data_IF_095802468538
#
_entry.id   IF_095802468538
#
_cell.length_a   1.000
_cell.length_b   1.000
_cell.length_c   1.000
_cell.angle_alpha   90.00
_cell.angle_beta   90.00
_cell.angle_gamma   90.00
#
_symmetry.space_group_name_H-M   'P 1'
#
loop_
_entity.id
_entity.type
_entity.pdbx_description
1 polymer ?
#
# COMPACT_ATOMS: atom_id res chain seq x y z
N UNK A 1 35.18 -29.41 -25.36
CA UNK A 1 35.06 -28.62 -23.98
C UNK A 1 34.46 -27.93 -24.33
N UNK A 2 33.59 -27.27 -24.01
CA UNK A 2 32.21 -26.46 -24.44
C UNK A 2 32.38 -25.37 -22.72
N UNK A 3 32.65 -24.20 -22.57
CA UNK A 3 32.78 -23.30 -21.56
C UNK A 3 31.55 -22.39 -21.73
N UNK A 4 30.96 -23.09 -20.77
CA UNK A 4 29.47 -22.24 -19.99
C UNK A 4 29.59 -21.02 -19.67
N UNK A 5 29.75 -20.00 -20.34
CA UNK A 5 30.05 -18.38 -19.71
C UNK A 5 28.25 -18.16 -19.20
N UNK A 6 28.49 -18.01 -17.41
CA UNK A 6 27.19 -17.57 -16.80
C UNK A 6 27.45 -15.99 -17.02
N UNK A 7 26.54 -15.76 -17.50
CA UNK A 7 26.12 -14.01 -17.49
C UNK A 7 25.48 -13.96 -15.73
N UNK A 8 26.03 -13.43 -14.71
CA UNK A 8 25.77 -12.48 -13.71
C UNK A 8 24.85 -11.53 -13.87
N UNK A 9 23.64 -11.71 -14.40
CA UNK A 9 22.58 -10.91 -14.66
C UNK A 9 22.34 -10.35 -12.83
N UNK A 10 23.14 -8.96 -13.00
CA UNK A 10 23.07 -7.77 -11.77
C UNK A 10 21.51 -7.26 -11.79
N UNK A 11 20.53 -7.38 -11.56
CA UNK A 11 19.20 -6.64 -11.17
C UNK A 11 19.85 -5.61 -10.38
N UNK A 12 20.46 -4.44 -11.26
CA UNK A 12 20.22 -3.00 -10.42
C UNK A 12 18.32 -2.52 -10.01
N UNK A 13 18.01 -3.00 -8.88
CA UNK A 13 16.62 -2.12 -8.90
C UNK A 13 17.03 -0.95 -8.68
N UNK A 14 16.25 0.08 -9.38
CA UNK A 14 16.19 1.37 -9.00
C UNK A 14 15.97 1.79 -7.77
N UNK A 15 16.87 1.60 -6.55
CA UNK A 15 15.92 2.40 -6.08
C UNK A 15 15.74 3.88 -5.72
N UNK A 16 14.03 3.98 -5.70
CA UNK A 16 13.57 5.33 -5.74
C UNK A 16 14.77 6.51 -4.64
N UNK A 17 14.83 7.67 -5.58
CA UNK A 17 15.54 8.81 -4.96
C UNK A 17 14.58 9.45 -3.96
N UNK A 18 14.74 8.84 -2.93
CA UNK A 18 14.59 9.17 -1.97
C UNK A 18 14.06 7.71 -0.53
N UNK A 19 13.80 7.08 -0.47
CA UNK A 19 13.76 6.08 0.32
C UNK A 19 14.47 6.11 1.49
N UNK A 20 14.44 5.87 2.75
CA UNK A 20 15.27 5.61 3.73
C UNK A 20 15.07 4.65 4.68
N UNK A 21 15.71 4.38 5.83
CA UNK A 21 15.78 3.17 6.46
C UNK A 21 14.48 3.58 8.06
N UNK A 22 13.72 2.75 7.82
CA UNK A 22 12.94 3.04 9.32
C UNK A 22 13.77 2.03 10.17
N UNK A 23 13.55 2.36 11.75
CA UNK A 23 14.59 1.39 12.49
C UNK A 23 13.70 1.31 13.99
N UNK A 24 13.17 0.38 13.99
CA UNK A 24 12.05 0.00 15.21
C UNK A 24 12.27 -0.64 16.27
N UNK A 25 11.50 -0.39 18.16
CA UNK A 25 11.79 -0.60 18.94
C UNK A 25 12.11 -1.94 18.78
N UNK A 26 11.25 -3.08 18.02
CA UNK A 26 12.05 -4.45 18.26
C UNK A 26 12.54 -4.68 17.48
N UNK A 27 13.62 -3.70 17.07
CA UNK A 27 15.15 -4.53 16.12
C UNK A 27 15.14 -4.63 14.64
N UNK A 28 13.40 -4.68 13.85
CA UNK A 28 13.24 -4.54 12.82
C UNK A 28 13.54 -3.31 11.78
N UNK A 29 13.98 -3.76 10.95
CA UNK A 29 14.33 -2.39 10.04
C UNK A 29 13.43 -2.50 8.40
N UNK A 30 12.60 -1.45 7.96
CA UNK A 30 12.11 -1.46 6.50
C UNK A 30 12.61 -0.24 5.97
N UNK A 31 12.96 -0.49 4.66
CA UNK A 31 13.16 0.54 3.54
C UNK A 31 11.49 1.05 3.09
N UNK A 32 11.30 2.39 3.15
CA UNK A 32 10.51 3.18 2.64
C UNK A 32 10.68 4.37 3.15
N UNK A 33 10.09 5.68 2.39
CA UNK A 33 10.07 6.68 2.20
C UNK A 33 8.71 7.35 3.43
N UNK A 34 8.82 8.51 4.28
CA UNK A 34 8.16 9.55 4.45
C UNK A 34 7.23 10.06 3.64
N UNK A 35 6.04 9.37 3.76
CA UNK A 35 4.43 9.51 2.69
C UNK A 35 3.28 10.33 3.49
N UNK A 36 3.89 11.01 4.69
CA UNK A 36 3.24 12.40 5.64
C UNK A 36 3.30 13.44 4.21
N UNK A 37 1.64 14.36 4.47
CA UNK A 37 1.59 15.36 3.79
C UNK A 37 2.96 16.18 4.24
N UNK A 38 2.48 16.51 5.79
CA UNK A 38 3.09 17.41 7.14
C UNK A 38 3.39 16.42 8.07
N UNK A 39 4.37 16.78 8.79
CA UNK A 39 4.33 15.99 9.99
C UNK A 39 4.46 17.21 11.34
N UNK A 40 3.86 17.09 12.18
CA UNK A 40 3.89 18.10 12.95
C UNK A 40 4.29 17.79 14.19
N UNK A 41 5.43 18.67 14.77
CA UNK A 41 6.07 18.62 16.13
C UNK A 41 5.56 19.56 17.51
N UNK A 42 5.07 19.21 18.45
CA UNK A 42 5.29 19.82 19.23
C UNK A 42 5.84 19.90 20.02
N UNK A 43 6.74 21.12 20.09
CA UNK A 43 8.52 21.56 21.06
C UNK A 43 7.86 21.73 22.33
N UNK A 44 6.46 21.73 23.33
CA UNK A 44 5.99 21.98 24.35
C UNK A 44 5.34 23.45 24.18
N UNK A 45 6.43 24.36 23.79
CA UNK A 45 5.55 25.60 23.76
C UNK A 45 5.02 26.41 22.33
N UNK A 46 5.14 25.17 20.85
CA UNK A 46 4.67 25.55 19.93
C UNK A 46 4.26 24.31 19.13
N UNK A 47 3.74 24.13 18.15
CA UNK A 47 3.49 23.17 16.85
C UNK A 47 4.52 23.73 15.68
N UNK A 48 5.32 23.16 15.35
CA UNK A 48 6.01 22.51 13.73
C UNK A 48 5.69 22.41 12.98
N UNK A 49 5.44 22.83 11.78
CA UNK A 49 4.88 22.09 10.82
C UNK A 49 6.67 21.47 10.08
N UNK A 50 6.73 20.75 9.46
CA UNK A 50 8.35 19.87 9.23
C UNK A 50 7.64 19.26 7.28
N UNK A 51 8.33 20.03 6.62
CA UNK A 51 7.91 18.80 5.57
C UNK A 51 8.89 17.59 5.46
N UNK A 52 7.98 16.38 5.02
CA UNK A 52 9.05 14.82 5.30
C UNK A 52 10.00 14.69 4.21
N UNK A 53 10.54 15.43 3.55
CA UNK A 53 11.16 15.87 2.39
C UNK A 53 12.66 16.71 3.23
N UNK A 54 12.35 17.36 4.32
CA UNK A 54 13.51 18.07 4.43
C UNK A 54 14.08 17.28 5.73
N UNK A 55 13.39 16.29 6.14
CA UNK A 55 13.84 15.37 7.23
C UNK A 55 15.02 14.87 6.56
N UNK A 56 16.23 14.57 7.62
CA UNK A 56 17.52 13.97 7.72
C UNK A 56 17.31 12.22 8.49
N UNK A 57 17.07 13.00 9.71
CA UNK A 57 16.67 11.74 11.03
C UNK A 57 15.46 12.53 11.75
N UNK A 58 14.69 11.14 12.03
CA UNK A 58 13.66 11.17 12.87
C UNK A 58 13.85 10.49 13.65
N UNK A 59 13.45 10.78 14.99
CA UNK A 59 13.95 10.54 16.06
C UNK A 59 12.51 10.83 16.97
N UNK A 60 12.12 9.59 18.28
CA UNK A 60 10.88 10.05 18.80
C UNK A 60 11.25 11.47 20.29
N UNK A 61 12.42 11.77 20.08
CA UNK A 61 12.80 13.07 20.90
C UNK A 61 12.86 14.59 19.99
N UNK A 62 13.43 14.38 18.87
CA UNK A 62 14.01 15.22 18.19
C UNK A 62 14.12 14.55 16.60
N UNK A 63 14.06 16.21 15.42
CA UNK A 63 13.82 15.86 14.10
C UNK A 63 15.16 16.37 13.60
N UNK A 64 16.36 15.96 13.25
CA UNK A 64 17.27 16.59 12.45
C UNK A 64 16.88 16.73 10.73
N UNK A 65 16.75 18.22 10.89
CA UNK A 65 16.62 18.86 9.15
C UNK A 65 17.76 18.14 8.23
N UNK A 66 17.47 17.98 7.00
CA UNK A 66 18.73 18.09 5.53
C UNK A 66 19.77 19.53 6.28
N UNK A 67 19.08 20.67 6.62
CA UNK A 67 19.92 21.94 6.44
C UNK A 67 20.15 21.97 7.83
N UNK A 68 20.44 20.86 8.55
CA UNK A 68 21.11 20.78 9.90
C UNK A 68 20.43 21.46 10.96
N UNK A 69 19.42 21.46 10.91
CA UNK A 69 18.80 22.48 11.98
C UNK A 69 18.16 20.85 12.92
N UNK A 70 18.03 21.03 14.47
CA UNK A 70 17.52 20.00 15.31
C UNK A 70 16.32 20.97 16.04
N UNK A 71 15.19 20.32 15.47
CA UNK A 71 14.01 20.29 16.47
C UNK A 71 13.73 19.65 17.16
N UNK A 72 13.34 20.18 18.51
CA UNK A 72 13.36 19.03 19.76
C UNK A 72 12.24 19.11 19.81
N UNK A 73 11.47 18.07 20.20
CA UNK A 73 9.86 18.11 20.04
C UNK A 73 9.25 16.09 20.43
N UNK A 74 7.87 16.21 20.35
CA UNK A 74 7.34 14.75 20.08
C UNK A 74 6.56 15.02 18.77
N UNK A 75 6.07 14.14 17.70
CA UNK A 75 5.56 14.04 16.49
C UNK A 75 4.22 13.79 17.24
N UNK A 76 3.04 14.76 16.60
CA UNK A 76 1.86 14.87 17.31
C UNK A 76 1.22 14.44 15.55
N UNK A 77 0.22 13.18 15.93
CA UNK A 77 -0.59 12.42 15.22
C UNK A 77 -0.43 11.26 15.38
N UNK A 78 0.96 10.40 16.32
CA UNK A 78 0.47 9.26 16.64
C UNK A 78 1.11 8.18 15.69
N UNK A 79 1.24 8.45 14.30
CA UNK A 79 1.41 7.76 13.77
C UNK A 79 2.30 8.58 12.41
N UNK A 80 3.08 8.02 11.83
CA UNK A 80 4.17 8.03 10.43
C UNK A 80 3.65 7.10 9.22
N UNK A 81 3.02 8.02 8.19
CA UNK A 81 2.93 6.87 6.89
C UNK A 81 4.02 6.95 6.04
N UNK A 82 4.13 5.58 5.43
CA UNK A 82 5.56 5.21 4.89
C UNK A 82 5.28 4.46 4.10
N UNK A 83 5.75 4.75 2.85
CA UNK A 83 5.32 4.12 1.26
C UNK A 83 6.55 3.29 0.98
N UNK A 84 6.30 2.33 1.11
CA UNK A 84 7.35 0.88 0.34
C UNK A 84 7.80 0.32 -0.34
N UNK A 85 7.98 -1.00 -1.02
CA UNK A 85 8.05 -1.23 -2.09
C UNK A 85 6.56 -2.36 -1.84
N UNK A 86 6.09 -2.19 -0.71
CA UNK A 86 4.78 -3.10 -0.37
C UNK A 86 3.38 -2.34 -0.83
N UNK A 87 3.56 -0.84 -0.75
CA UNK A 87 2.61 0.05 -0.65
C UNK A 87 2.44 0.95 0.60
N UNK A 88 1.81 1.76 1.17
CA UNK A 88 1.80 2.78 2.15
C UNK A 88 1.30 1.88 2.92
N UNK A 89 2.23 2.07 4.16
CA UNK A 89 1.58 1.99 5.01
C UNK A 89 1.92 3.31 6.77
N UNK A 90 0.27 2.96 7.32
CA UNK A 90 0.88 3.71 9.13
C UNK A 90 1.96 3.52 10.02
N UNK A 91 2.75 3.71 10.30
CA UNK A 91 3.46 2.89 11.65
C UNK A 91 3.05 4.05 12.69
N UNK A 92 3.20 3.25 13.83
CA UNK A 92 3.27 4.36 15.16
C UNK A 92 4.57 5.16 15.19
N UNK A 93 4.21 6.40 16.00
CA UNK A 93 5.52 6.77 16.35
C UNK A 93 6.24 6.57 17.45
N UNK A 94 4.78 6.03 18.04
CA UNK A 94 5.89 4.77 19.56
C UNK A 94 6.62 4.02 19.23
N UNK A 95 6.29 3.41 17.66
CA UNK A 95 7.24 2.06 17.90
C UNK A 95 8.16 2.70 16.88
N UNK A 96 8.42 3.66 16.00
CA UNK A 96 9.62 4.57 15.72
C UNK A 96 10.78 4.38 16.47
N UNK A 97 11.85 4.30 16.42
CA UNK A 97 13.15 4.17 17.45
C UNK A 97 14.09 5.42 16.44
N UNK A 98 13.82 5.08 15.13
CA UNK A 98 14.77 5.79 14.34
C UNK A 98 14.10 6.14 12.81
N UNK A 99 14.02 7.29 12.19
CA UNK A 99 13.83 7.04 10.46
C UNK A 99 15.15 7.97 10.12
N UNK A 100 16.04 7.35 8.62
CA UNK A 100 17.51 8.12 8.81
C UNK A 100 16.57 7.79 6.63
N UNK A 101 16.93 9.00 6.18
CA UNK A 101 16.86 9.11 5.09
C UNK A 101 18.16 8.70 4.37
N UNK A 102 17.84 8.15 3.42
CA UNK A 102 18.96 7.26 2.57
C UNK A 102 20.28 8.81 2.30
N UNK A 103 21.06 8.69 2.33
CA UNK A 103 22.19 10.08 1.81
C UNK A 103 21.64 10.08 0.56
N UNK A 104 21.08 10.75 -0.44
CA UNK A 104 20.89 11.38 -1.67
C UNK A 104 22.03 10.30 -2.36
N UNK A 105 21.65 9.59 -3.26
CA UNK A 105 23.06 8.81 -4.12
C UNK A 105 23.93 9.64 -4.65
N UNK A 106 25.06 9.82 -3.77
CA UNK A 106 25.81 10.71 -4.51
C UNK A 106 25.97 10.25 -5.97
N UNK A 107 26.16 10.72 -7.02
CA UNK A 107 25.83 10.54 -8.74
C UNK A 107 27.50 9.91 -8.34
N UNK A 108 27.40 8.67 -9.03
CA UNK A 108 28.58 7.98 -9.44
C UNK A 108 28.85 9.16 -10.29
N UNK A 109 30.73 9.79 -10.17
CA UNK A 109 30.61 10.71 -10.73
C UNK A 109 31.01 10.63 -12.44
N UNK A 110 29.94 11.14 -13.19
CA UNK A 110 29.68 11.12 -14.53
C UNK A 110 30.65 10.77 -15.46
N UNK A 111 31.20 9.81 -16.00
CA UNK A 111 32.10 10.48 -17.23
C UNK A 111 32.25 10.80 -17.79
N UNK A 112 33.44 11.98 -18.12
CA UNK A 112 33.74 13.37 -18.59
C UNK A 112 32.46 13.36 -19.70
N UNK A 113 31.49 14.67 -20.19
CA UNK A 113 31.46 14.89 -21.37
C UNK A 113 32.68 15.23 -22.40
N UNK A 114 32.83 14.57 -23.27
CA UNK A 114 33.88 14.93 -24.45
C UNK A 114 32.76 15.96 -25.54
N UNK A 115 32.98 16.38 -26.24
CA UNK A 115 32.26 17.40 -26.57
C UNK A 115 32.07 17.06 -28.40
N UNK A 116 30.29 17.38 -28.62
CA UNK A 116 30.35 16.84 -30.27
C UNK A 116 30.58 17.90 -31.18
N UNK A 117 30.45 17.56 -32.49
CA UNK A 117 30.24 18.77 -33.26
C UNK A 117 29.31 17.99 -34.27
N UNK A 118 28.67 19.14 -34.50
CA UNK A 118 26.88 19.65 -35.14
C UNK A 118 27.25 19.65 -36.57
N UNK A 119 26.31 18.59 -37.20
CA UNK A 119 25.77 18.61 -38.89
C UNK A 119 25.16 17.85 -39.43
N UNK A 120 24.20 17.15 -40.55
CA UNK A 120 23.59 18.31 -40.78
C UNK A 120 22.41 17.61 -41.33
N UNK A 121 20.85 18.07 -41.18
CA UNK A 121 19.79 17.22 -41.71
C UNK A 121 20.01 16.94 -42.69
N UNK A 122 18.78 16.89 -43.85
CA UNK A 122 17.64 15.85 -43.68
C UNK A 122 17.49 15.05 -44.64
N UNK A 123 16.46 13.85 -44.71
CA UNK A 123 16.05 12.77 -45.81
C UNK A 123 15.19 12.11 -45.00
N UNK A 124 13.60 12.15 -45.21
CA UNK A 124 12.86 11.71 -46.11
C UNK A 124 12.41 9.89 -45.50
N UNK A 125 10.88 9.63 -45.71
CA UNK A 125 9.92 9.07 -46.16
C UNK A 125 9.62 8.24 -45.05
N UNK A 126 7.88 8.23 -45.40
CA UNK A 126 6.65 7.36 -44.92
C UNK A 126 6.46 6.87 -43.58
N UNK A 127 5.31 7.40 -43.37
CA UNK A 127 4.08 6.60 -42.91
C UNK A 127 3.62 5.38 -43.24
N UNK A 128 2.54 4.48 -43.02
CA UNK A 128 1.57 4.86 -41.85
C UNK A 128 1.15 3.65 -40.73
N UNK A 129 0.46 4.50 -39.74
CA UNK A 129 -0.65 3.50 -38.96
C UNK A 129 -0.97 2.83 -38.33
N UNK A 130 -1.71 2.97 -37.40
CA UNK A 130 -2.01 1.74 -36.26
C UNK A 130 -2.82 0.24 -36.63
N UNK A 131 -3.14 -0.34 -36.21
CA UNK A 131 -4.26 -0.66 -34.89
C UNK A 131 -3.89 -1.25 -33.77
N UNK A 132 -4.92 -1.40 -33.21
CA UNK A 132 -5.57 -1.60 -31.61
C UNK A 132 -5.62 -3.17 -31.39
N UNK A 133 -4.86 -3.68 -30.42
CA UNK A 133 -5.51 -4.92 -29.60
C UNK A 133 -5.17 -4.80 -28.38
N UNK A 134 -6.68 -4.93 -28.27
CA UNK A 134 -7.27 -5.86 -26.58
C UNK A 134 -7.03 -6.90 -26.67
N UNK A 135 -6.58 -7.58 -25.58
CA UNK A 135 -6.18 -8.89 -25.34
C UNK A 135 -6.10 -8.82 -23.59
N UNK A 136 -7.07 -9.27 -22.88
CA UNK A 136 -7.79 -10.55 -22.14
C UNK A 136 -7.14 -10.60 -20.65
N UNK A 137 -8.19 -11.05 -19.67
CA UNK A 137 -7.81 -11.34 -18.55
C UNK A 137 -8.02 -12.78 -18.81
N UNK A 138 -6.94 -13.87 -17.86
CA UNK A 138 -7.13 -14.68 -17.23
C UNK A 138 -7.71 -15.24 -15.62
N UNK A 139 -8.99 -15.12 -15.85
CA UNK A 139 -9.33 -15.49 -14.56
C UNK A 139 -8.95 -17.59 -14.53
N UNK A 140 -8.63 -17.86 -13.29
CA UNK A 140 -8.86 -18.88 -13.05
C UNK A 140 -9.55 -19.41 -12.45
N UNK A 141 -10.74 -20.51 -13.18
CA UNK A 141 -11.66 -21.29 -12.65
C UNK A 141 -11.88 -22.03 -11.05
N UNK A 142 -12.75 -21.19 -10.57
CA UNK A 142 -13.63 -21.87 -9.62
C UNK A 142 -13.37 -23.78 -9.78
N UNK A 143 -13.02 -23.43 -8.28
CA UNK A 143 -12.86 -25.18 -7.25
C UNK A 143 -14.06 -24.86 -6.74
N UNK A 144 -15.28 -25.69 -6.62
CA UNK A 144 -16.36 -25.37 -5.82
C UNK A 144 -16.56 -26.33 -4.48
N UNK A 145 -16.67 -26.05 -3.46
CA UNK A 145 -16.91 -27.11 -2.66
C UNK A 145 -18.48 -27.31 -2.49
N UNK A 146 -19.01 -28.13 -1.95
CA UNK A 146 -20.15 -28.57 -1.94
C UNK A 146 -19.99 -28.03 -0.27
N UNK A 147 -21.24 -27.13 0.08
CA UNK A 147 -21.39 -26.97 1.72
C UNK A 147 -21.86 -28.19 2.50
N UNK A 148 -21.25 -28.45 3.22
CA UNK A 148 -22.16 -29.12 4.12
C UNK A 148 -22.02 -28.09 5.52
N UNK A 149 -23.93 -28.23 5.53
CA UNK A 149 -24.50 -27.41 6.35
C UNK A 149 -24.33 -25.57 6.46
N UNK A 150 -24.93 -25.45 4.95
CA UNK A 150 -25.38 -24.17 4.58
C UNK A 150 -25.67 -23.16 5.65
N UNK A 151 -25.16 -22.49 6.24
CA UNK A 151 -25.18 -21.10 7.25
C UNK A 151 -26.30 -20.18 6.41
N UNK A 152 -27.44 -19.76 6.63
CA UNK A 152 -28.26 -19.17 6.13
C UNK A 152 -28.21 -17.67 6.76
N UNK A 153 -28.37 -16.28 5.77
CA UNK A 153 -28.23 -15.37 6.74
C UNK A 153 -29.43 -14.24 5.89
N UNK A 154 -29.64 -13.90 6.50
CA UNK A 154 -30.69 -12.38 6.03
C UNK A 154 -30.07 -10.93 6.09
N UNK A 155 -30.29 -10.43 5.05
CA UNK A 155 -29.89 -8.76 5.24
C UNK A 155 -30.60 -8.62 5.77
N UNK A 156 -30.00 -7.37 7.17
CA UNK A 156 -30.90 -6.59 7.83
C UNK A 156 -30.78 -4.72 7.33
N UNK A 157 -29.67 -4.97 7.12
CA UNK A 157 -29.46 -3.42 6.39
C UNK A 157 -30.75 -2.98 5.29
N UNK A 158 -31.04 -1.89 4.82
CA UNK A 158 -31.42 -1.03 3.73
C UNK A 158 -31.09 -1.72 2.02
N UNK A 159 -30.04 -0.69 1.62
CA UNK A 159 -29.34 -1.73 0.68
C UNK A 159 -28.11 -1.47 0.89
N UNK A 160 -27.44 -2.60 0.32
CA UNK A 160 -25.81 -3.36 0.58
C UNK A 160 -25.93 -3.81 -0.31
N UNK A 161 -24.56 -2.61 -0.70
CA UNK A 161 -23.11 -3.35 -1.60
C UNK A 161 -22.29 -4.50 -1.76
N UNK A 162 -22.62 -5.51 -2.57
CA UNK A 162 -22.02 -6.52 -2.76
C UNK A 162 -20.46 -6.36 -3.34
N UNK A 163 -19.26 -6.11 -2.35
CA UNK A 163 -17.87 -6.27 -2.55
C UNK A 163 -17.19 -7.40 -3.12
N UNK A 164 -16.37 -6.40 -4.13
CA UNK A 164 -15.35 -7.93 -4.89
C UNK A 164 -14.27 -8.33 -3.31
N UNK A 165 -14.10 -7.50 -2.86
CA UNK A 165 -13.31 -8.12 -1.45
C UNK A 165 -13.89 -7.51 -0.25
N UNK A 166 -13.01 -8.14 0.88
CA UNK A 166 -13.83 -7.51 2.32
C UNK A 166 -13.18 -6.40 2.34
N UNK A 167 -13.68 -4.91 1.86
CA UNK A 167 -13.30 -3.89 2.07
C UNK A 167 -14.15 -2.45 1.18
N UNK A 168 -14.32 -1.70 2.18
CA UNK A 168 -15.49 -0.70 1.93
C UNK A 168 -15.39 0.10 0.36
N UNK A 169 -13.36 0.33 0.10
CA UNK A 169 -13.45 0.89 -1.15
C UNK A 169 -13.08 -0.38 -2.55
N UNK A 170 -13.40 -1.40 -2.22
CA UNK A 170 -13.50 -2.45 -3.27
C UNK A 170 -14.49 -2.42 -4.34
N UNK A 171 -14.07 -2.86 -5.68
CA UNK A 171 -14.94 -2.63 -6.07
C UNK A 171 -16.30 -3.74 -6.26
N UNK A 172 -17.74 -2.75 -6.47
CA UNK A 172 -19.09 -3.05 -6.03
C UNK A 172 -19.11 -4.14 -7.12
N UNK A 173 -19.44 -5.65 -6.76
CA UNK A 173 -19.84 -6.73 -7.41
C UNK A 173 -21.25 -7.07 -7.48
N UNK A 174 -22.33 -6.62 -6.81
CA UNK A 174 -23.56 -6.32 -6.59
C UNK A 174 -24.04 -5.63 -5.46
N UNK A 175 -25.49 -5.79 -5.36
CA UNK A 175 -26.33 -5.49 -4.19
C UNK A 175 -27.57 -6.01 -3.37
N UNK A 176 -27.39 -6.34 -2.78
CA UNK A 176 -28.87 -6.93 -1.58
C UNK A 176 -29.65 -6.39 -1.14
N UNK A 177 -31.09 -6.43 -0.88
CA UNK A 177 -31.88 -5.92 -0.20
C UNK A 177 -32.40 -6.40 0.91
N UNK A 178 -32.31 -5.99 1.66
CA UNK A 178 -33.12 -6.27 2.92
C UNK A 178 -34.11 -7.36 2.90
N UNK A 179 -34.17 -8.18 4.04
CA UNK A 179 -34.99 -9.21 3.61
C UNK A 179 -34.38 -10.40 2.72
N UNK A 180 -33.52 -10.46 1.65
CA UNK A 180 -32.97 -11.01 0.61
C UNK A 180 -32.08 -12.10 1.67
N UNK A 181 -32.35 -13.31 1.07
CA UNK A 181 -31.39 -14.58 2.03
C UNK A 181 -30.37 -14.55 1.31
N UNK A 182 -29.16 -15.06 1.58
CA UNK A 182 -28.23 -15.03 1.11
C UNK A 182 -27.19 -16.77 1.97
N UNK A 183 -26.63 -16.88 0.90
CA UNK A 183 -25.76 -18.78 1.65
C UNK A 183 -24.73 -17.95 2.06
N UNK A 184 -24.14 -18.65 3.54
CA UNK A 184 -22.47 -18.33 3.89
C UNK A 184 -21.91 -18.79 2.78
N UNK A 185 -20.77 -18.07 2.57
CA UNK A 185 -19.67 -18.99 2.06
C UNK A 185 -18.33 -19.46 2.92
N UNK A 186 -17.96 -17.91 3.35
CA UNK A 186 -16.91 -17.39 4.14
C UNK A 186 -16.61 -16.83 5.30
N UNK A 187 -15.83 -16.36 6.32
CA UNK A 187 -15.50 -15.31 6.57
C UNK A 187 -14.09 -14.51 6.76
N UNK A 188 -14.18 -13.30 7.25
CA UNK A 188 -12.69 -12.75 7.58
C UNK A 188 -13.24 -11.46 8.86
N UNK A 189 -12.16 -11.89 9.26
CA UNK A 189 -12.07 -10.77 10.73
C UNK A 189 -10.59 -9.69 10.14
N UNK A 190 -10.79 -8.72 9.53
CA UNK A 190 -9.74 -7.91 9.24
C UNK A 190 -9.34 -6.41 10.49
N UNK A 191 -10.28 -7.13 12.08
CA UNK A 191 -9.39 -6.21 12.96
C UNK A 191 -7.96 -7.11 13.26
N UNK A 192 -6.63 -5.78 12.91
CA UNK A 192 -5.57 -5.94 13.22
C UNK A 192 -6.16 -5.93 15.11
N UNK A 193 -5.11 -6.78 15.61
CA UNK A 193 -5.27 -6.29 17.08
C UNK A 193 -3.38 -6.52 17.34
N UNK A 194 -3.04 -5.29 17.95
CA UNK A 194 -1.26 -5.70 18.97
C UNK A 194 -1.80 -5.46 20.58
N UNK A 195 -1.14 -6.55 21.35
CA UNK A 195 -1.46 -6.34 22.29
C UNK A 195 -2.86 -6.05 22.99
N UNK A 196 -3.71 -6.86 22.36
CA UNK A 196 -5.30 -6.76 22.72
C UNK A 196 -5.85 -5.14 22.58
N UNK A 197 -4.87 -4.45 21.64
CA UNK A 197 -5.26 -3.17 21.26
C UNK A 197 -5.86 -2.95 19.46
N UNK A 198 -7.02 -2.55 19.06
CA UNK A 198 -7.30 -2.88 18.02
C UNK A 198 -6.59 -1.74 17.38
N UNK A 199 -5.75 -1.90 16.28
CA UNK A 199 -4.78 -1.28 15.89
C UNK A 199 -5.18 -0.46 14.03
N UNK A 200 -5.99 -1.77 13.53
CA UNK A 200 -6.95 -1.59 12.86
C UNK A 200 -8.17 -2.18 12.80
N UNK A 201 -9.14 -1.45 12.41
CA UNK A 201 -10.74 -1.89 12.52
C UNK A 201 -10.78 -1.74 11.06
N UNK A 202 -10.69 -3.21 10.37
CA UNK A 202 -11.08 -3.48 9.07
C UNK A 202 -13.03 -3.85 9.47
N UNK A 203 -13.45 -4.31 10.54
CA UNK A 203 -14.49 -4.92 10.56
C UNK A 203 -14.89 -5.98 10.45
N UNK A 204 -15.89 -7.29 10.70
CA UNK A 204 -15.61 -8.71 10.33
C UNK A 204 -16.76 -7.99 9.14
N UNK A 205 -16.13 -9.35 8.16
CA UNK A 205 -16.69 -9.21 6.48
C UNK A 205 -17.21 -11.19 6.64
N UNK A 206 -18.63 -10.95 5.51
CA UNK A 206 -19.26 -12.32 5.51
C UNK A 206 -18.99 -11.95 3.91
N UNK A 207 -18.31 -14.12 3.58
CA UNK A 207 -18.49 -14.05 2.42
C UNK A 207 -19.69 -14.50 2.11
N UNK A 208 -20.74 -13.64 1.08
CA UNK A 208 -21.74 -15.13 0.64
C UNK A 208 -22.42 -14.72 -0.66
N UNK A 209 -23.04 -15.74 -1.38
CA UNK A 209 -23.74 -16.25 -2.03
C UNK A 209 -25.15 -15.75 -2.24
N UNK A 210 -25.49 -14.64 -3.12
CA UNK A 210 -26.87 -14.16 -3.35
C UNK A 210 -27.45 -15.19 -4.19
N UNK A 211 -29.43 -14.76 -4.14
CA UNK A 211 -30.09 -16.05 -4.94
C UNK A 211 -29.83 -16.04 -6.69
N UNK A 212 -29.62 -14.65 -6.97
CA UNK A 212 -29.03 -14.72 -8.52
C UNK A 212 -27.41 -15.17 -8.79
N UNK A 213 -26.62 -15.84 -7.48
CA UNK A 213 -25.79 -16.42 -7.48
C UNK A 213 -24.11 -15.29 -7.26
N UNK A 214 -24.82 -14.37 -7.35
CA UNK A 214 -23.52 -13.44 -6.92
C UNK A 214 -22.93 -13.35 -6.05
N UNK A 215 -21.55 -13.72 -6.19
CA UNK A 215 -20.54 -13.55 -4.63
C UNK A 215 -19.73 -12.77 -4.35
N UNK A 216 -20.07 -12.15 -3.12
CA UNK A 216 -19.60 -11.01 -2.87
C UNK A 216 -19.30 -11.10 -1.05
N UNK A 217 -18.33 -9.87 -0.77
CA UNK A 217 -18.40 -9.29 0.84
C UNK A 217 -19.66 -8.34 1.46
N UNK A 218 -19.49 -8.88 2.36
CA UNK A 218 -20.37 -7.98 3.42
C UNK A 218 -19.89 -7.70 4.35
N UNK A 219 -19.72 -6.38 5.22
CA UNK A 219 -19.51 -6.17 6.58
C UNK A 219 -20.65 -7.05 7.52
N UNK A 220 -20.71 -7.58 8.96
CA UNK A 220 -20.92 -8.74 9.05
C UNK A 220 -22.46 -7.82 10.23
N UNK A 221 -22.09 -6.82 10.29
CA UNK A 221 -23.22 -6.11 10.98
C UNK A 221 -24.65 -5.28 10.16
N UNK A 222 -24.38 -5.88 8.91
CA UNK A 222 -25.36 -5.71 7.52
C UNK A 222 -25.92 -7.08 8.02
N UNK A 223 -25.88 -8.19 8.40
CA UNK A 223 -26.40 -9.33 8.36
C UNK A 223 -26.43 -9.96 9.41
N UNK A 224 -27.71 -10.93 9.39
CA UNK A 224 -28.34 -11.65 10.78
C UNK A 224 -28.44 -13.19 10.53
N UNK A 225 -27.51 -14.15 10.84
CA UNK A 225 -27.80 -15.33 10.79
C UNK A 225 -28.93 -15.91 11.12
N UNK A 226 -29.45 -16.92 10.23
CA UNK A 226 -31.27 -17.62 10.17
C UNK A 226 -30.54 -19.21 10.54
N UNK A 227 -31.05 -19.18 11.93
CA UNK A 227 -31.25 -21.01 12.17
C UNK A 227 -32.12 -21.81 11.71
#
# INVERSE_FOLDING_TARGET
MRQVAIVAMVLALAAPAGGGELFFANGSRLEGELANEVLLVSTGADLIEVQPEEVAELTREAIRLKDGRVIRGTLVGGHVKVRTALGEIAVKADELTAFRAAPPAAAAPAPAAEPAPREAAPAATAAPQSPVTTAAVPSPSATKPRPIGARLFEVIAGESALYRDAVEAAARVGRVLRGELVTYVDSIDRRLRILNTVIFDGGYWIKVRAADGTVGWLPADTLREIQ
#
